data_IF_244754079403
#
_entry.id   IF_244754079403
#
_cell.length_a   1.000
_cell.length_b   1.000
_cell.length_c   1.000
_cell.angle_alpha   90.00
_cell.angle_beta   90.00
_cell.angle_gamma   90.00
#
_symmetry.space_group_name_H-M   'P 1'
#
loop_
_entity.id
_entity.type
_entity.pdbx_description
1 polymer ?
#
# COMPACT_ATOMS: atom_id res chain seq x y z
N UNK A 1 -3.50 0.86 15.77
CA UNK A 1 -4.39 0.78 15.29
C UNK A 1 -4.21 0.64 13.82
N UNK A 2 -4.93 0.12 13.29
CA UNK A 2 -4.56 -0.20 11.48
C UNK A 2 -5.61 0.07 10.72
N UNK A 3 -5.66 0.28 9.36
CA UNK A 3 -6.31 0.16 8.26
C UNK A 3 -6.48 -1.89 7.92
N UNK A 4 -7.73 -2.23 7.39
CA UNK A 4 -7.21 -3.07 6.66
C UNK A 4 -6.80 -3.28 5.23
N UNK A 5 -5.79 -4.21 4.95
CA UNK A 5 -4.69 -3.36 4.06
C UNK A 5 -5.52 -3.20 1.95
N UNK A 6 -6.37 -4.23 2.27
CA UNK A 6 -7.13 -4.22 0.82
C UNK A 6 -8.05 -3.05 0.40
N UNK A 7 -8.25 -2.23 1.84
CA UNK A 7 -9.45 -1.15 1.87
C UNK A 7 -8.57 -0.19 1.40
N UNK A 8 -7.51 -0.11 2.32
CA UNK A 8 -6.27 0.85 1.92
C UNK A 8 -5.61 1.36 0.86
N UNK A 9 -5.83 -0.09 0.15
CA UNK A 9 -5.00 -0.43 -1.26
C UNK A 9 -6.11 0.22 -2.40
N UNK A 10 -7.33 0.02 -2.22
CA UNK A 10 -8.50 0.57 -2.86
C UNK A 10 -8.57 1.94 -2.51
N UNK A 11 -8.28 2.61 -1.66
CA UNK A 11 -8.45 4.13 -1.20
C UNK A 11 -7.36 4.82 -2.13
N UNK A 12 -6.12 4.28 -2.22
CA UNK A 12 -4.82 4.92 -2.68
C UNK A 12 -4.93 4.52 -3.99
N UNK A 13 -5.53 3.57 -4.89
CA UNK A 13 -5.68 3.61 -6.38
C UNK A 13 -6.67 4.58 -6.66
N UNK A 14 -7.90 4.69 -5.51
CA UNK A 14 -8.80 5.37 -5.98
C UNK A 14 -8.70 6.79 -5.89
N UNK A 15 -7.41 7.36 -5.12
CA UNK A 15 -7.16 8.61 -5.11
C UNK A 15 -5.93 9.26 -6.15
N UNK A 16 -5.50 8.01 -7.07
CA UNK A 16 -4.81 7.76 -8.13
C UNK A 16 -5.43 7.53 -9.50
N UNK A 17 -6.97 7.72 -9.33
CA UNK A 17 -7.96 7.62 -10.58
C UNK A 17 -7.40 8.57 -11.82
N UNK A 18 -7.41 9.66 -11.57
CA UNK A 18 -6.96 10.81 -12.75
C UNK A 18 -5.67 10.14 -13.42
N UNK A 19 -4.22 10.02 -12.58
CA UNK A 19 -3.21 9.71 -12.86
C UNK A 19 -3.28 8.29 -13.77
N UNK A 20 -4.08 7.33 -12.99
CA UNK A 20 -3.80 6.53 -14.30
C UNK A 20 -4.44 6.33 -15.08
N UNK A 21 -5.60 7.09 -15.71
CA UNK A 21 -6.41 7.42 -16.62
C UNK A 21 -5.23 8.30 -17.64
N UNK A 22 -5.11 9.44 -17.57
CA UNK A 22 -3.54 10.14 -17.80
C UNK A 22 -2.55 8.96 -18.38
N UNK A 23 -2.02 8.47 -17.51
CA UNK A 23 -1.56 7.30 -17.80
C UNK A 23 -1.85 6.71 -19.02
N UNK A 24 -2.99 5.80 -19.13
CA UNK A 24 -3.47 5.18 -20.21
C UNK A 24 -3.20 6.17 -21.71
N UNK A 25 -3.67 6.93 -21.39
CA UNK A 25 -3.61 8.20 -22.96
C UNK A 25 -2.43 8.39 -23.20
N UNK A 26 -1.81 8.26 -21.82
CA UNK A 26 0.18 8.54 -21.88
C UNK A 26 0.51 7.88 -23.01
N UNK A 27 0.39 6.39 -23.03
CA UNK A 27 1.10 5.30 -23.79
C UNK A 27 -0.23 4.97 -24.99
N UNK A 28 -1.14 5.48 -25.35
CA UNK A 28 -1.73 5.49 -26.57
C UNK A 28 -2.86 4.45 -26.06
N UNK A 29 -3.13 4.24 -25.31
CA UNK A 29 -4.50 3.06 -24.85
C UNK A 29 -5.04 2.93 -25.04
N UNK A 30 -6.57 2.29 -24.65
CA UNK A 30 -7.72 2.84 -24.84
C UNK A 30 -8.68 3.25 -23.55
N UNK A 31 -9.57 4.19 -22.97
CA UNK A 31 -9.44 4.26 -21.77
C UNK A 31 -10.65 3.56 -21.34
N UNK A 32 -11.09 2.68 -21.98
CA UNK A 32 -11.97 1.18 -21.60
C UNK A 32 -11.15 0.36 -21.36
N UNK A 33 -9.67 0.40 -21.73
CA UNK A 33 -9.19 -0.97 -20.99
C UNK A 33 -9.48 -1.06 -19.21
N UNK A 34 -9.44 -2.57 -19.47
CA UNK A 34 -9.81 -2.99 -17.83
C UNK A 34 -8.99 -3.97 -17.52
N UNK A 35 -7.57 -3.86 -17.87
CA UNK A 35 -6.76 -4.60 -17.11
C UNK A 35 -6.10 -5.83 -17.70
N UNK A 36 -5.43 -7.02 -17.20
CA UNK A 36 -4.96 -6.61 -15.96
C UNK A 36 -3.66 -5.85 -15.61
N UNK A 37 -4.31 -4.91 -14.20
CA UNK A 37 -3.03 -3.79 -14.26
C UNK A 37 -2.38 -4.30 -13.13
N UNK A 38 -0.68 -4.22 -12.99
CA UNK A 38 -0.07 -4.63 -12.13
C UNK A 38 0.49 -3.65 -11.28
N UNK A 39 -0.08 -3.83 -10.06
CA UNK A 39 0.70 -2.48 -8.86
C UNK A 39 1.79 -2.74 -8.30
N UNK A 40 2.63 -2.30 -8.65
CA UNK A 40 3.94 -2.74 -7.17
C UNK A 40 3.68 -1.99 -6.27
N UNK A 41 4.26 -2.47 -5.02
CA UNK A 41 3.37 -1.72 -3.68
C UNK A 41 5.00 -2.12 -3.06
N UNK A 42 5.70 -0.95 -2.14
CA UNK A 42 7.23 -1.21 -1.50
C UNK A 42 6.07 -0.77 -0.17
N UNK A 43 6.13 -2.17 0.76
CA UNK A 43 6.17 -1.83 2.10
C UNK A 43 7.62 -1.40 2.69
N UNK A 44 6.93 -0.59 3.83
CA UNK A 44 7.77 0.21 4.86
C UNK A 44 7.43 -0.30 6.26
N UNK A 45 8.53 -0.55 7.25
CA UNK A 45 8.42 -0.59 8.80
C UNK A 45 9.59 -0.16 9.72
N UNK A 46 9.00 1.05 10.34
CA UNK A 46 10.00 1.88 10.97
C UNK A 46 9.39 2.09 12.02
N UNK A 47 10.51 1.52 13.03
CA UNK A 47 10.66 2.11 14.63
C UNK A 47 10.75 3.79 14.98
N UNK A 48 10.18 3.95 16.00
CA UNK A 48 10.32 5.08 16.26
C UNK A 48 10.30 5.27 17.94
N UNK A 49 11.63 5.78 18.79
CA UNK A 49 12.06 6.10 19.99
C UNK A 49 11.82 7.61 20.41
N UNK A 50 11.73 7.94 21.67
CA UNK A 50 10.97 8.77 22.06
C UNK A 50 9.53 9.22 22.20
N UNK A 51 9.08 8.31 22.34
CA UNK A 51 7.22 8.79 22.04
C UNK A 51 6.54 8.58 23.16
N UNK A 52 6.30 9.35 23.62
CA UNK A 52 6.28 9.84 25.46
C UNK A 52 5.13 9.29 25.48
N UNK A 53 4.34 8.52 26.82
CA UNK A 53 2.89 8.04 27.20
C UNK A 53 2.58 9.27 27.70
N UNK A 54 1.27 8.79 27.56
CA UNK A 54 0.36 10.67 27.80
C UNK A 54 -0.20 9.46 29.31
N UNK A 55 -0.48 10.35 30.37
CA UNK A 55 -1.74 10.01 31.43
C UNK A 55 -2.75 9.77 30.85
N UNK A 56 -3.26 8.71 31.87
CA UNK A 56 -4.87 8.21 31.17
C UNK A 56 -5.04 7.26 31.96
N UNK A 57 -6.16 6.65 31.72
CA UNK A 57 -6.92 5.11 32.40
C UNK A 57 -6.58 4.23 31.07
N UNK A 58 -5.08 3.73 30.24
CA UNK A 58 -5.12 3.10 29.57
C UNK A 58 -4.16 2.09 30.28
N UNK A 59 -3.83 0.94 29.22
CA UNK A 59 -2.69 -0.22 29.76
C UNK A 59 -1.04 0.69 29.58
N UNK A 60 -0.61 0.38 30.06
CA UNK A 60 1.17 0.78 30.40
C UNK A 60 1.71 0.26 29.38
N UNK A 61 1.95 1.73 28.03
CA UNK A 61 2.29 1.28 26.54
C UNK A 61 4.15 1.76 26.68
N UNK A 62 4.58 0.88 25.70
CA UNK A 62 6.24 1.83 26.20
C UNK A 62 6.06 2.90 24.99
N UNK A 63 7.73 3.71 25.74
CA UNK A 63 7.64 5.16 25.02
C UNK A 63 8.05 4.74 23.61
N UNK A 64 7.83 3.94 22.86
CA UNK A 64 8.48 3.57 21.41
C UNK A 64 6.79 3.38 20.46
N UNK A 65 7.10 3.74 19.51
CA UNK A 65 5.83 3.25 18.02
C UNK A 65 6.70 2.71 17.24
N UNK A 66 5.78 1.65 16.46
CA UNK A 66 5.85 1.16 15.12
C UNK A 66 5.05 1.91 14.16
N UNK A 67 5.67 1.77 12.61
CA UNK A 67 5.05 2.64 11.82
C UNK A 67 5.22 1.36 10.57
N UNK A 68 3.68 0.87 10.22
CA UNK A 68 4.06 -0.11 8.84
C UNK A 68 3.33 0.79 7.69
N UNK A 69 3.68 1.04 6.64
CA UNK A 69 3.45 1.84 5.42
C UNK A 69 3.57 1.11 4.24
N UNK A 70 2.71 1.80 3.12
CA UNK A 70 2.95 1.58 1.85
C UNK A 70 2.75 2.48 0.75
N UNK A 71 3.85 2.30 -0.30
CA UNK A 71 3.98 3.45 -1.32
C UNK A 71 3.61 2.68 -2.51
N UNK A 72 2.40 3.31 -3.39
CA UNK A 72 2.28 2.60 -4.76
C UNK A 72 3.35 2.76 -5.40
N UNK A 73 4.25 2.43 -6.16
CA UNK A 73 5.68 2.38 -6.78
C UNK A 73 5.10 3.05 -8.65
N UNK A 74 4.44 2.25 -8.87
CA UNK A 74 4.17 1.79 -10.33
C UNK A 74 2.77 1.46 -10.31
N UNK A 75 2.43 1.82 -11.01
CA UNK A 75 1.02 0.58 -12.35
C UNK A 75 1.69 0.25 -13.69
N UNK A 76 1.28 -0.64 -14.03
CA UNK A 76 1.81 -1.46 -15.05
C UNK A 76 0.82 -1.87 -15.72
N UNK A 77 0.94 -2.40 -17.23
CA UNK A 77 0.30 -3.19 -18.11
C UNK A 77 1.39 -4.01 -18.98
N UNK A 78 1.16 -5.64 -18.95
CA UNK A 78 1.79 -6.27 -19.66
C UNK A 78 0.62 -7.07 -20.90
N UNK A 79 1.65 -6.83 -22.24
CA UNK A 79 0.67 -6.97 -23.15
C UNK A 79 2.01 -7.60 -24.12
N UNK A 80 1.59 -8.74 -25.40
CA UNK A 80 2.40 -8.45 -26.84
C UNK A 80 4.15 -8.27 -26.45
N UNK A 81 4.27 -7.14 -26.62
CA UNK A 81 4.97 -6.43 -27.15
C UNK A 81 5.98 -6.08 -25.70
N UNK A 82 5.65 -6.45 -24.43
CA UNK A 82 6.44 -6.15 -22.97
C UNK A 82 5.48 -5.34 -21.66
N UNK A 83 6.23 -4.58 -21.00
CA UNK A 83 5.29 -4.58 -20.17
C UNK A 83 5.24 -2.95 -19.87
N UNK A 84 4.21 -2.24 -20.95
CA UNK A 84 4.19 -0.75 -20.39
C UNK A 84 3.83 0.29 -18.93
N UNK A 85 4.33 0.95 -18.86
CA UNK A 85 4.22 1.69 -17.27
C UNK A 85 3.09 2.88 -17.66
N UNK A 86 2.09 2.34 -16.72
CA UNK A 86 0.91 3.81 -16.55
C UNK A 86 1.32 4.56 -15.34
N UNK A 87 1.95 4.35 -14.54
CA UNK A 87 1.59 5.43 -13.76
C UNK A 87 3.31 5.35 -12.88
N UNK A 88 4.37 6.50 -12.81
CA UNK A 88 5.41 6.74 -12.24
C UNK A 88 5.52 7.41 -10.92
N UNK A 89 5.79 6.89 -9.76
CA UNK A 89 5.93 7.46 -8.20
C UNK A 89 7.31 8.35 -8.61
N UNK A 90 7.26 9.95 -8.71
CA UNK A 90 9.06 10.24 -8.96
C UNK A 90 9.51 10.45 -7.91
N UNK A 91 8.85 10.37 -6.80
CA UNK A 91 9.77 10.83 -5.09
C UNK A 91 9.17 9.63 -4.43
N UNK A 92 9.72 8.71 -4.30
CA UNK A 92 9.15 6.96 -3.91
C UNK A 92 9.78 7.32 -2.16
N UNK A 93 10.25 7.67 -1.92
CA UNK A 93 10.73 8.54 -0.34
C UNK A 93 10.26 9.46 0.13
N UNK A 94 9.66 10.42 -0.62
CA UNK A 94 8.26 11.34 0.26
C UNK A 94 7.67 10.31 0.93
N UNK A 95 7.43 12.05 2.35
CA UNK A 95 6.53 11.79 3.17
C UNK A 95 5.11 11.87 2.69
N UNK A 96 4.37 12.12 0.88
CA UNK A 96 3.78 12.66 0.97
C UNK A 96 2.69 11.24 0.09
N UNK A 97 3.87 10.13 -0.17
CA UNK A 97 3.33 9.13 -1.08
C UNK A 97 3.51 7.83 -0.57
N UNK A 98 3.51 8.51 1.20
CA UNK A 98 4.02 7.38 2.52
C UNK A 98 2.64 6.76 2.78
N UNK A 99 1.99 5.88 2.31
CA UNK A 99 0.66 5.81 3.09
C UNK A 99 0.45 4.76 4.28
N UNK A 100 0.21 5.85 5.62
CA UNK A 100 0.79 5.20 6.58
C UNK A 100 -0.56 3.38 6.90
N UNK A 101 -0.20 2.60 7.19
CA UNK A 101 -1.44 1.43 7.20
C UNK A 101 -1.55 1.05 8.10
N UNK A 102 -0.35 0.99 9.38
CA UNK A 102 -0.19 0.62 11.36
C UNK A 102 0.30 1.16 12.02
N UNK A 103 -0.34 1.84 12.78
CA UNK A 103 0.63 2.37 13.64
C UNK A 103 -0.06 2.02 15.48
N UNK A 104 1.32 1.70 16.01
CA UNK A 104 1.40 1.15 17.06
C UNK A 104 2.37 1.72 17.99
N UNK A 105 1.77 1.17 19.12
CA UNK A 105 2.91 1.64 20.93
C UNK A 105 3.46 0.64 21.21
N UNK A 106 4.58 -0.11 20.01
CA UNK A 106 5.44 -1.04 20.85
C UNK A 106 7.18 -0.81 20.55
N UNK A 107 7.72 -1.86 21.16
CA UNK A 107 9.49 -1.50 20.85
C UNK A 107 9.04 -2.84 19.59
N UNK A 108 9.90 -1.86 18.34
CA UNK A 108 10.77 -3.12 17.44
C UNK A 108 11.29 -4.07 17.98
N UNK A 109 11.80 -3.97 18.69
CA UNK A 109 12.77 -5.22 19.48
C UNK A 109 11.74 -6.24 19.75
N UNK A 110 10.64 -6.08 20.66
CA UNK A 110 9.39 -6.83 21.12
C UNK A 110 8.69 -7.77 19.99
N UNK A 111 9.40 -8.93 19.41
CA UNK A 111 8.90 -9.80 18.97
C UNK A 111 7.55 -10.49 18.55
N UNK A 112 7.26 -10.78 19.92
CA UNK A 112 6.08 -11.39 20.20
C UNK A 112 4.87 -10.04 19.98
N UNK A 113 5.22 -9.28 20.57
CA UNK A 113 4.24 -8.15 20.01
C UNK A 113 3.90 -7.86 18.86
N UNK A 114 5.38 -7.20 18.21
CA UNK A 114 5.43 -7.03 16.58
C UNK A 114 4.28 -8.47 15.87
N UNK A 115 4.65 -9.39 15.92
CA UNK A 115 4.05 -10.33 15.19
C UNK A 115 2.32 -10.49 15.36
N UNK A 116 1.87 -10.25 16.86
CA UNK A 116 0.72 -10.38 17.58
C UNK A 116 0.57 -9.38 16.36
N UNK A 117 0.57 -7.86 16.42
CA UNK A 117 0.05 -6.72 15.64
C UNK A 117 0.12 -6.96 13.97
N UNK A 118 1.14 -7.53 13.62
CA UNK A 118 1.25 -7.05 11.87
C UNK A 118 0.63 -8.58 11.50
N UNK A 119 0.81 -9.45 12.25
CA UNK A 119 0.26 -11.27 11.43
C UNK A 119 -1.19 -11.12 10.51
N UNK A 120 -1.97 -9.94 10.86
CA UNK A 120 -2.89 -10.10 10.20
C UNK A 120 -3.34 -9.58 8.91
N UNK A 121 -2.19 -8.31 8.72
CA UNK A 121 -1.33 -7.78 7.87
C UNK A 121 -0.70 -8.82 6.75
N UNK A 122 0.38 -9.25 7.19
CA UNK A 122 0.90 -10.44 6.13
C UNK A 122 -0.53 -11.24 5.79
N UNK A 123 -1.34 -12.05 6.73
CA UNK A 123 -2.29 -12.66 6.38
C UNK A 123 -2.86 -11.69 5.04
N UNK A 124 -3.35 -10.75 5.03
CA UNK A 124 -4.23 -10.11 3.85
C UNK A 124 -3.45 -9.99 3.18
N UNK A 125 -1.83 -9.31 3.26
CA UNK A 125 -0.90 -9.61 1.73
C UNK A 125 -0.77 -10.59 1.04
N UNK A 126 -0.84 -11.64 2.05
CA UNK A 126 -0.44 -13.37 1.02
C UNK A 126 -1.77 -13.61 0.67
N UNK A 127 -3.27 -13.26 0.67
CA UNK A 127 -4.23 -13.74 0.19
C UNK A 127 -4.18 -12.70 -0.96
N UNK A 128 -3.71 -11.63 -1.05
CA UNK A 128 -3.66 -10.02 -1.97
C UNK A 128 -2.74 -10.53 -2.99
N UNK A 129 -1.83 -11.63 -3.01
CA UNK A 129 -1.24 -11.68 -4.30
C UNK A 129 -1.34 -12.63 -5.00
N UNK A 130 -2.43 -13.44 -4.40
CA UNK A 130 -3.19 -14.66 -5.43
C UNK A 130 -4.31 -14.20 -6.25
N UNK A 131 -5.17 -12.95 -5.52
CA UNK A 131 -5.94 -12.47 -5.63
C UNK A 131 -6.20 -11.65 -7.02
N UNK A 132 -7.27 -11.12 -7.08
CA UNK A 132 -7.28 -10.10 -8.26
C UNK A 132 -8.84 -9.01 -7.87
N UNK A 133 -8.07 -7.71 -7.75
CA UNK A 133 -9.18 -7.09 -6.94
C UNK A 133 -9.62 -6.24 -8.21
N UNK A 134 -10.99 -5.90 -8.28
CA UNK A 134 -12.17 -5.62 -8.81
C UNK A 134 -12.45 -3.67 -8.82
N UNK A 135 -11.93 -2.96 -9.38
CA UNK A 135 -12.23 -1.60 -9.02
C UNK A 135 -12.73 -0.69 -9.87
N UNK A 136 -13.98 -0.48 -9.89
CA UNK A 136 -14.27 0.67 -11.00
C UNK A 136 -13.86 1.66 -10.83
N UNK A 137 -13.24 2.73 -12.12
CA UNK A 137 -12.77 3.92 -12.11
C UNK A 137 -13.01 4.17 -13.56
N UNK A 138 -13.41 5.52 -13.26
CA UNK A 138 -14.05 6.49 -14.67
C UNK A 138 -15.58 5.94 -15.40
N UNK A 139 -15.78 4.69 -14.30
CA UNK A 139 -17.07 4.34 -14.93
C UNK A 139 -17.00 3.25 -15.44
N UNK A 140 -15.92 2.55 -15.66
CA UNK A 140 -15.20 1.29 -15.71
C UNK A 140 -14.64 0.25 -15.02
N UNK A 141 -15.01 -0.87 -14.46
CA UNK A 141 -14.72 -1.77 -13.87
C UNK A 141 -13.27 -2.73 -14.30
N UNK A 142 -12.10 -2.02 -13.18
CA UNK A 142 -10.99 -2.58 -13.83
C UNK A 142 -10.46 -3.35 -12.92
N UNK A 143 -9.16 -4.39 -13.77
CA UNK A 143 -8.78 -5.56 -12.61
C UNK A 143 -7.59 -4.93 -12.50
N UNK A 144 -6.98 -5.45 -11.18
CA UNK A 144 -5.99 -5.12 -10.47
C UNK A 144 -4.94 -6.13 -9.80
N UNK A 145 -3.86 -6.12 -9.68
CA UNK A 145 -2.87 -7.38 -9.18
C UNK A 145 -1.70 -7.08 -8.27
N UNK A 146 -1.75 -7.23 -7.32
CA UNK A 146 -0.26 -6.62 -6.81
C UNK A 146 1.17 -7.79 -6.40
N UNK A 147 1.73 -6.59 -6.37
CA UNK A 147 3.23 -7.16 -5.91
C UNK A 147 3.77 -6.13 -5.00
N UNK A 148 4.03 -7.24 -3.80
CA UNK A 148 4.40 -6.39 -2.85
C UNK A 148 6.05 -6.65 -2.53
N UNK A 149 6.89 -5.24 -2.05
CA UNK A 149 8.23 -5.14 -2.27
C UNK A 149 8.07 -4.81 -0.75
N UNK A 150 8.83 -5.48 0.31
CA UNK A 150 9.31 -5.19 1.55
C UNK A 150 10.71 -4.82 1.24
N UNK A 151 11.11 -3.58 1.45
CA UNK A 151 12.16 -2.96 0.96
C UNK A 151 12.75 -1.64 1.92
N UNK A 152 11.96 -1.52 2.96
CA UNK A 152 12.76 -0.73 3.95
C UNK A 152 11.43 -0.50 4.76
#
# INVERSE_FOLDING_TARGET
>A
KRFRYDTALVSALKDMEEDILEGLKSQDMDDYFNGPFTVVIKESCDGMGDVSEKHGSGPAVPEKAVRFSFTVMNVSVTNNNGTLRIFEETKPNSELCCKPLCLMLADESDHETLTAILSPLIAEREAMKTSELMLEMGGILRSFKFEFRGTG
#
